data_IF_130575788381
#
_entry.id   IF_130575788381
#
_cell.length_a   1.000
_cell.length_b   1.000
_cell.length_c   1.000
_cell.angle_alpha   90.00
_cell.angle_beta   90.00
_cell.angle_gamma   90.00
#
_symmetry.space_group_name_H-M   'P 1'
#
loop_
_entity.id
_entity.type
_entity.pdbx_description
1 polymer ?
#
# COMPACT_ATOMS: atom_id res chain seq x y z
N UNK A 1 -6.01 1.08 7.39
CA UNK A 1 -5.39 2.40 7.70
C UNK A 1 -6.46 3.25 7.70
N UNK A 2 -6.93 3.81 8.55
CA UNK A 2 -7.83 5.08 8.28
C UNK A 2 -7.27 6.48 7.84
N UNK A 3 -7.83 6.67 6.40
CA UNK A 3 -7.03 7.40 5.39
C UNK A 3 -7.41 8.91 5.77
N UNK A 4 -7.88 9.43 7.48
CA UNK A 4 -8.22 10.31 7.56
C UNK A 4 -6.90 10.68 8.69
N UNK A 5 -6.52 9.39 9.56
CA UNK A 5 -5.22 9.85 10.36
C UNK A 5 -4.43 9.66 9.19
N UNK A 6 -4.15 9.28 8.05
CA UNK A 6 -2.97 9.10 7.14
C UNK A 6 -2.83 10.63 6.74
N UNK A 7 -3.66 11.31 6.66
CA UNK A 7 -3.73 12.82 6.14
C UNK A 7 -2.93 13.61 7.06
N UNK A 8 -3.60 13.44 8.67
CA UNK A 8 -2.61 14.07 9.38
C UNK A 8 -1.11 13.91 9.07
N UNK A 9 -0.86 12.65 8.86
CA UNK A 9 0.53 11.78 9.03
C UNK A 9 1.55 12.71 7.63
N UNK A 10 0.53 13.21 6.79
CA UNK A 10 1.07 13.44 5.82
C UNK A 10 1.20 15.12 5.06
N UNK A 11 0.52 15.16 6.56
CA UNK A 11 1.29 17.31 6.60
C UNK A 11 2.22 17.22 7.17
N UNK A 12 3.45 17.64 5.77
CA UNK A 12 4.77 17.34 5.86
C UNK A 12 5.36 17.93 7.51
N UNK A 13 5.09 17.23 8.54
CA UNK A 13 5.72 16.81 9.75
C UNK A 13 6.47 15.93 10.06
N UNK A 14 7.92 16.16 9.46
CA UNK A 14 9.25 15.55 9.71
C UNK A 14 8.94 14.28 11.41
N UNK A 15 8.17 14.02 11.52
CA UNK A 15 7.84 12.62 12.61
C UNK A 15 9.22 12.39 13.00
N UNK A 16 9.73 12.38 14.31
CA UNK A 16 10.66 11.41 14.88
C UNK A 16 9.88 10.47 15.03
N UNK A 17 11.01 9.24 15.04
CA UNK A 17 10.44 7.35 15.89
C UNK A 17 9.95 7.78 16.74
N UNK A 18 9.88 8.56 17.54
CA UNK A 18 8.99 8.29 18.99
C UNK A 18 7.82 9.24 18.78
N UNK A 19 7.85 9.91 17.81
CA UNK A 19 6.32 10.88 17.98
C UNK A 19 5.43 9.66 16.99
N UNK A 20 5.72 8.77 15.94
CA UNK A 20 5.62 7.82 15.21
C UNK A 20 5.02 6.54 16.04
N UNK A 21 5.42 6.76 17.18
CA UNK A 21 5.54 5.45 17.57
C UNK A 21 4.06 5.66 18.76
N UNK A 22 3.76 7.34 18.82
CA UNK A 22 2.40 7.45 19.63
C UNK A 22 1.20 7.46 18.45
N UNK A 23 1.44 8.11 17.69
CA UNK A 23 0.44 7.89 16.13
C UNK A 23 0.05 6.47 16.06
N UNK A 24 0.87 5.38 15.81
CA UNK A 24 0.76 4.07 15.61
C UNK A 24 -0.15 3.40 16.48
N UNK A 25 0.41 3.70 18.38
CA UNK A 25 -0.34 3.28 18.83
C UNK A 25 -1.97 3.56 19.00
N UNK A 26 -1.89 5.34 18.79
CA UNK A 26 -3.54 5.67 18.90
C UNK A 26 -4.29 4.93 17.54
N UNK A 27 -3.52 4.47 16.35
CA UNK A 27 -4.53 3.87 15.54
C UNK A 27 -4.72 2.61 15.48
N UNK A 28 -3.73 1.82 16.50
CA UNK A 28 -4.09 0.43 16.53
C UNK A 28 -5.08 0.60 17.84
N UNK A 29 -5.28 1.27 18.61
CA UNK A 29 -6.24 1.39 19.60
C UNK A 29 -7.24 2.13 20.09
N UNK A 30 -7.92 2.40 18.77
CA UNK A 30 -9.18 3.51 18.67
C UNK A 30 -10.06 3.94 19.59
N UNK A 31 -10.27 2.53 19.96
CA UNK A 31 -11.33 2.16 21.29
C UNK A 31 -10.73 3.39 22.89
N UNK A 32 -9.97 3.31 22.73
CA UNK A 32 -8.73 3.41 23.77
C UNK A 32 -8.77 4.98 23.86
N UNK A 33 -8.55 6.17 22.48
CA UNK A 33 -7.89 7.34 22.65
C UNK A 33 -9.08 8.36 23.02
N UNK A 34 -10.59 7.88 23.33
CA UNK A 34 -11.17 8.96 24.17
C UNK A 34 -11.29 8.25 25.59
N UNK A 35 -10.43 8.30 26.02
CA UNK A 35 -10.12 7.85 27.44
C UNK A 35 -8.68 7.61 28.21
N UNK A 36 -7.86 7.75 27.55
CA UNK A 36 -6.50 7.87 27.51
C UNK A 36 -5.69 9.10 27.92
N UNK A 37 -5.22 9.20 29.01
CA UNK A 37 -4.54 10.04 29.33
C UNK A 37 -3.29 10.41 28.86
N UNK A 38 -2.62 11.80 29.07
CA UNK A 38 -1.47 11.92 28.42
C UNK A 38 0.20 11.43 28.94
N UNK A 39 -0.38 10.54 30.71
CA UNK A 39 0.57 9.94 31.23
C UNK A 39 0.35 8.50 30.64
N UNK A 40 -0.57 7.63 30.75
CA UNK A 40 -0.51 6.81 29.90
C UNK A 40 -0.44 6.17 28.54
N UNK A 41 -0.41 7.21 27.58
CA UNK A 41 -0.21 7.41 26.47
C UNK A 41 1.82 7.21 26.29
N UNK A 42 1.97 8.04 27.45
CA UNK A 42 3.75 8.23 27.54
C UNK A 42 4.07 6.73 27.71
N UNK A 43 3.57 6.44 28.85
CA UNK A 43 3.61 5.12 29.46
C UNK A 43 3.91 3.59 27.84
N UNK A 44 2.70 3.79 27.47
CA UNK A 44 2.39 2.92 26.23
C UNK A 44 2.94 3.06 25.01
N UNK A 45 3.36 4.17 24.56
CA UNK A 45 4.64 4.63 23.74
C UNK A 45 5.58 4.80 24.01
N UNK A 46 6.15 4.40 25.01
CA UNK A 46 7.46 4.66 25.59
C UNK A 46 8.12 5.64 24.64
N UNK A 47 7.19 6.78 25.48
CA UNK A 47 8.07 8.08 25.53
C UNK A 47 7.53 9.11 26.58
N UNK A 48 8.58 10.37 26.32
CA UNK A 48 8.16 11.17 27.44
C UNK A 48 6.77 12.15 27.33
N UNK A 49 6.07 12.41 28.18
CA UNK A 49 4.72 13.36 28.14
C UNK A 49 5.75 14.57 27.52
N UNK A 50 6.46 15.13 27.46
CA UNK A 50 6.89 16.33 26.82
C UNK A 50 6.69 15.87 24.93
N UNK A 51 7.04 14.99 24.66
CA UNK A 51 7.37 14.29 23.31
C UNK A 51 5.74 14.30 22.87
N UNK A 52 5.10 13.62 23.61
CA UNK A 52 3.33 13.61 22.88
C UNK A 52 3.12 15.06 23.06
N UNK A 53 3.56 15.97 23.77
CA UNK A 53 2.81 17.72 23.85
C UNK A 53 3.60 18.34 22.59
N UNK A 54 5.13 18.33 21.98
CA UNK A 54 5.46 18.37 21.24
C UNK A 54 5.04 18.44 20.18
N UNK A 55 4.52 16.80 19.66
CA UNK A 55 3.74 16.27 18.68
C UNK A 55 2.28 17.14 18.41
N UNK A 56 1.50 17.16 19.54
CA UNK A 56 0.26 17.57 19.36
C UNK A 56 0.45 19.23 18.84
N UNK A 57 1.89 20.24 19.38
CA UNK A 57 1.91 21.06 19.06
C UNK A 57 2.33 21.27 17.17
N UNK A 58 3.51 20.65 16.94
CA UNK A 58 3.67 20.32 15.78
C UNK A 58 2.36 20.08 14.38
N UNK A 59 1.55 19.27 14.99
CA UNK A 59 0.60 18.57 14.38
C UNK A 59 -0.49 20.17 14.47
N UNK A 60 -0.55 21.29 15.02
CA UNK A 60 -0.91 21.97 15.03
C UNK A 60 -2.43 22.26 16.07
N UNK A 61 -2.40 21.49 16.85
CA UNK A 61 -3.09 21.51 18.08
C UNK A 61 -2.55 22.50 19.42
N UNK A 62 -3.54 23.19 20.39
CA UNK A 62 -2.68 24.04 21.03
C UNK A 62 -2.58 22.69 22.29
N UNK A 63 -3.21 21.99 22.35
CA UNK A 63 -2.48 20.80 23.32
C UNK A 63 -2.98 19.26 23.60
N UNK A 64 -2.19 18.56 24.59
CA UNK A 64 -3.07 16.75 24.40
C UNK A 64 -4.31 17.17 24.55
N UNK A 65 -5.34 17.71 24.62
CA UNK A 65 -6.92 17.47 25.37
C UNK A 65 -7.52 17.39 23.71
N UNK A 66 -7.27 18.70 23.70
CA UNK A 66 -7.29 18.63 21.42
C UNK A 66 -7.00 18.11 20.51
N UNK A 67 -5.64 17.47 21.00
CA UNK A 67 -5.16 16.33 20.12
C UNK A 67 -5.88 15.09 19.86
N UNK A 68 -5.95 14.92 21.12
CA UNK A 68 -6.93 13.45 21.80
C UNK A 68 -8.34 13.64 21.48
N UNK A 69 -8.83 14.81 21.44
CA UNK A 69 -10.07 15.16 20.66
C UNK A 69 -10.46 14.52 19.41
N UNK A 70 -9.59 15.63 18.69
CA UNK A 70 -9.49 15.60 17.02
C UNK A 70 -9.03 13.96 16.82
N UNK A 71 -8.24 13.14 17.33
CA UNK A 71 -8.29 12.07 17.26
C UNK A 71 -9.55 11.26 17.19
N UNK A 72 -10.15 11.43 18.45
CA UNK A 72 -11.26 10.60 18.69
C UNK A 72 -12.53 10.91 17.85
N UNK A 73 -12.84 12.43 17.42
CA UNK A 73 -13.37 12.63 16.08
C UNK A 73 -13.19 11.69 14.79
N UNK A 74 -11.99 11.80 14.09
CA UNK A 74 -11.30 11.13 13.13
C UNK A 74 -12.02 9.44 13.41
N UNK A 75 -11.58 8.83 14.31
CA UNK A 75 -11.89 7.67 14.38
C UNK A 75 -13.33 7.33 14.79
N UNK A 76 -14.28 8.32 15.55
CA UNK A 76 -15.43 7.88 15.60
C UNK A 76 -16.47 8.18 14.31
N UNK A 77 -15.96 9.53 13.40
CA UNK A 77 -16.57 9.12 12.26
C UNK A 77 -16.46 8.48 11.67
N UNK A 78 -15.96 7.53 11.54
CA UNK A 78 -15.71 6.32 11.10
C UNK A 78 -17.15 6.15 11.17
N UNK A 79 -17.73 5.29 10.12
CA UNK A 79 -19.20 4.55 10.24
C UNK A 79 -19.43 3.95 11.32
N UNK A 80 -19.97 4.11 12.09
CA UNK A 80 -20.60 3.63 13.24
C UNK A 80 -20.40 1.94 13.25
N UNK A 81 -19.31 1.49 13.28
CA UNK A 81 -19.14 -0.09 14.18
C UNK A 81 -20.34 -0.59 14.39
N UNK A 82 -21.46 -1.07 13.66
CA UNK A 82 -22.46 -1.43 13.88
C UNK A 82 -22.22 -2.35 14.37
N UNK A 83 -22.99 -1.74 16.14
CA UNK A 83 -23.16 -2.98 17.32
C UNK A 83 -22.61 -4.21 16.94
N UNK A 84 -21.72 -5.00 17.40
CA UNK A 84 -21.38 -6.05 17.22
C UNK A 84 -23.03 -7.49 17.47
N UNK A 85 -23.36 -7.08 16.54
CA UNK A 85 -23.84 -8.31 16.03
C UNK A 85 -23.48 -9.37 15.74
N UNK A 86 -23.35 -10.60 16.43
CA UNK A 86 -22.58 -11.43 16.64
C UNK A 86 -22.55 -12.77 14.72
N UNK A 87 -23.51 -11.84 13.64
CA UNK A 87 -23.51 -12.10 12.47
C UNK A 87 -22.12 -11.94 11.61
N UNK A 88 -20.73 -12.60 11.99
CA UNK A 88 -19.85 -12.55 10.62
C UNK A 88 -20.59 -13.01 9.59
N UNK A 89 -20.27 -11.98 8.70
CA UNK A 89 -21.50 -12.37 7.42
C UNK A 89 -20.96 -14.28 7.21
N UNK A 90 -21.53 -14.63 6.11
CA UNK A 90 -21.25 -16.40 5.99
C UNK A 90 -20.18 -16.28 4.93
N UNK A 91 -19.19 -17.08 4.97
CA UNK A 91 -18.43 -17.14 3.90
C UNK A 91 -18.83 -17.18 2.33
N UNK A 92 -19.99 -17.39 1.94
CA UNK A 92 -20.27 -17.28 0.51
C UNK A 92 -21.02 -15.56 0.36
N UNK A 93 -21.50 -14.95 1.55
CA UNK A 93 -21.64 -13.45 1.43
C UNK A 93 -20.29 -12.43 1.35
N UNK A 94 -19.04 -12.65 1.59
CA UNK A 94 -17.47 -12.79 1.33
C UNK A 94 -17.38 -13.03 0.05
N UNK A 95 -17.46 -14.09 -0.27
CA UNK A 95 -17.05 -14.51 -1.48
C UNK A 95 -17.52 -13.57 -2.25
N UNK A 96 -18.68 -13.25 -2.15
CA UNK A 96 -19.83 -12.23 -3.20
C UNK A 96 -19.21 -10.95 -3.38
N UNK A 97 -18.83 -10.57 -2.07
CA UNK A 97 -18.50 -9.64 -1.73
C UNK A 97 -16.53 -9.32 -2.36
N UNK A 98 -15.85 -10.02 -3.05
CA UNK A 98 -14.85 -10.37 -3.39
C UNK A 98 -14.99 -10.53 -5.07
N UNK A 99 -15.86 -11.30 -5.25
CA UNK A 99 -16.11 -10.92 -6.59
C UNK A 99 -16.71 -9.71 -7.19
N UNK A 100 -17.64 -8.87 -6.19
CA UNK A 100 -17.86 -7.41 -6.82
C UNK A 100 -16.71 -6.71 -6.96
N UNK A 101 -15.68 -6.64 -5.86
CA UNK A 101 -14.31 -6.14 -6.33
C UNK A 101 -13.40 -6.59 -7.31
N UNK A 102 -13.95 -7.72 -7.88
CA UNK A 102 -13.02 -8.24 -8.63
C UNK A 102 -13.09 -7.53 -9.86
N UNK A 103 -14.46 -7.52 -10.06
CA UNK A 103 -15.34 -6.69 -11.49
C UNK A 103 -14.85 -5.36 -11.58
N UNK A 104 -15.04 -5.08 -10.45
CA UNK A 104 -14.68 -3.24 -10.58
C UNK A 104 -12.80 -2.60 -10.86
N UNK A 105 -12.37 -4.04 -10.13
CA UNK A 105 -10.70 -3.74 -11.14
C UNK A 105 -10.83 -4.00 -12.34
N UNK A 106 -11.13 -5.38 -12.82
CA UNK A 106 -11.02 -5.54 -14.13
C UNK A 106 -12.20 -4.54 -15.30
N UNK A 107 -13.00 -3.57 -14.53
CA UNK A 107 -13.50 -2.43 -15.29
C UNK A 107 -12.02 -1.18 -15.53
N UNK A 108 -11.38 -0.86 -15.20
CA UNK A 108 -9.96 -0.48 -15.52
C UNK A 108 -9.19 -0.46 -16.10
N UNK A 109 -8.83 -2.45 -15.84
CA UNK A 109 -8.29 -2.53 -17.11
C UNK A 109 -8.70 -2.75 -18.03
N UNK A 110 -8.42 -1.60 -19.34
CA UNK A 110 -8.82 -1.76 -20.65
C UNK A 110 -7.82 -2.65 -21.43
N UNK A 111 -8.59 -2.45 -22.67
CA UNK A 111 -8.02 -3.43 -23.86
C UNK A 111 -6.48 -2.99 -24.46
N UNK A 112 -6.77 -1.76 -24.00
CA UNK A 112 -5.29 -1.46 -24.67
C UNK A 112 -4.16 -1.45 -23.25
N UNK A 113 -4.46 -1.69 -22.20
CA UNK A 113 -3.37 -1.65 -21.17
C UNK A 113 -3.44 -3.62 -21.44
N UNK A 114 -4.48 -4.39 -21.76
CA UNK A 114 -3.99 -5.44 -21.37
C UNK A 114 -2.73 -5.85 -22.94
N UNK A 115 -2.90 -5.14 -24.36
CA UNK A 115 -2.29 -5.64 -25.77
C UNK A 115 -0.77 -4.47 -25.22
N UNK A 116 -0.51 -3.69 -24.64
CA UNK A 116 0.34 -3.07 -24.16
C UNK A 116 1.44 -4.00 -23.16
N UNK A 117 0.56 -4.72 -22.22
CA UNK A 117 1.31 -5.92 -21.29
C UNK A 117 1.83 -6.98 -21.98
N UNK A 118 0.93 -7.58 -22.61
CA UNK A 118 1.21 -8.78 -23.78
C UNK A 118 2.46 -8.25 -24.58
N UNK A 119 2.69 -7.25 -25.44
CA UNK A 119 3.17 -6.58 -26.46
C UNK A 119 5.03 -6.47 -25.53
N UNK A 120 4.90 -5.71 -24.19
CA UNK A 120 5.89 -5.93 -23.19
C UNK A 120 6.28 -7.25 -23.14
N UNK A 121 6.00 -8.20 -22.68
CA UNK A 121 6.11 -9.36 -22.57
C UNK A 121 6.24 -10.45 -23.96
N UNK A 122 6.04 -10.08 -25.07
CA UNK A 122 6.38 -10.71 -26.14
C UNK A 122 7.93 -10.01 -26.39
N UNK A 123 8.01 -8.57 -26.62
CA UNK A 123 9.44 -8.02 -26.80
C UNK A 123 10.68 -7.59 -26.05
N UNK A 124 9.96 -7.79 -25.04
CA UNK A 124 11.15 -7.71 -23.86
C UNK A 124 11.50 -8.78 -22.89
N UNK A 125 13.03 -8.88 -22.77
CA UNK A 125 13.17 -10.64 -22.16
C UNK A 125 13.77 -10.43 -20.60
N UNK A 126 14.18 -8.79 -20.12
CA UNK A 126 14.68 -8.85 -19.13
C UNK A 126 13.78 -7.40 -17.84
N UNK A 127 13.27 -8.18 -16.85
CA UNK A 127 12.89 -7.29 -15.98
C UNK A 127 13.40 -6.93 -14.38
N UNK A 128 13.20 -6.47 -13.91
CA UNK A 128 13.67 -5.87 -12.39
C UNK A 128 12.31 -5.16 -11.56
N UNK A 129 11.77 -6.05 -10.63
CA UNK A 129 10.58 -6.26 -9.74
C UNK A 129 11.26 -5.89 -8.38
N UNK A 130 10.34 -4.91 -7.87
CA UNK A 130 10.52 -4.45 -6.87
C UNK A 130 8.93 -3.68 -5.89
N UNK A 131 8.60 -4.32 -4.70
CA UNK A 131 8.06 -3.89 -3.87
C UNK A 131 8.44 -3.82 -2.63
N UNK A 132 8.24 -2.72 -1.77
CA UNK A 132 8.56 -2.33 -0.16
C UNK A 132 7.64 -3.17 1.04
N UNK A 133 8.02 -4.07 1.69
CA UNK A 133 7.29 -4.41 3.01
C UNK A 133 6.01 -5.76 2.25
N UNK A 134 4.89 -5.56 2.40
CA UNK A 134 4.02 -6.88 1.95
C UNK A 134 4.19 -6.84 0.10
N UNK A 135 4.27 -5.87 0.02
CA UNK A 135 4.35 -5.60 -1.59
C UNK A 135 5.47 -6.97 -2.09
N UNK A 136 6.49 -7.03 -1.68
CA UNK A 136 7.96 -7.46 -1.92
C UNK A 136 7.30 -9.31 -2.14
N UNK A 137 6.14 -10.02 -1.79
CA UNK A 137 5.82 -11.05 -1.61
C UNK A 137 4.71 -11.38 -3.16
N UNK A 138 4.21 -10.17 -3.36
CA UNK A 138 3.83 -9.97 -4.83
C UNK A 138 4.55 -9.55 -6.12
N UNK A 139 5.47 -9.55 -5.77
CA UNK A 139 6.90 -8.76 -6.70
C UNK A 139 7.52 -10.28 -6.78
N UNK A 140 7.75 -10.82 -5.99
CA UNK A 140 8.69 -12.17 -5.67
C UNK A 140 8.12 -13.09 -6.95
N UNK A 141 6.44 -12.92 -6.23
CA UNK A 141 5.45 -14.01 -7.15
C UNK A 141 5.35 -13.90 -8.66
N UNK A 142 5.14 -12.64 -8.79
CA UNK A 142 5.56 -12.33 -10.35
C UNK A 142 6.98 -12.95 -11.18
N UNK A 143 7.97 -12.17 -10.18
CA UNK A 143 9.37 -12.40 -10.96
C UNK A 143 9.31 -14.10 -11.08
N UNK A 144 8.82 -15.26 -10.08
CA UNK A 144 9.04 -16.99 -10.39
C UNK A 144 8.12 -17.03 -11.74
N UNK A 145 6.81 -16.45 -11.90
CA UNK A 145 5.79 -16.58 -13.21
C UNK A 145 6.87 -15.83 -14.54
N UNK A 146 7.46 -14.78 -14.35
CA UNK A 146 8.52 -14.36 -15.82
C UNK A 146 9.59 -15.66 -15.59
N UNK A 147 10.15 -15.86 -14.62
CA UNK A 147 10.84 -16.59 -14.62
C UNK A 147 10.78 -18.31 -15.39
N UNK A 148 9.07 -18.71 -15.07
CA UNK A 148 8.62 -19.88 -15.98
C UNK A 148 8.45 -19.85 -17.15
N UNK A 149 8.30 -19.08 -17.61
CA UNK A 149 7.98 -18.12 -19.02
C UNK A 149 9.18 -17.94 -19.69
N UNK A 150 10.39 -18.27 -19.21
CA UNK A 150 11.69 -17.97 -19.41
C UNK A 150 12.45 -16.42 -19.33
N UNK A 151 12.06 -15.89 -19.16
CA UNK A 151 12.50 -14.39 -18.88
C UNK A 151 13.45 -14.07 -18.21
N UNK A 152 14.31 -13.23 -17.65
CA UNK A 152 15.31 -12.86 -17.20
C UNK A 152 14.78 -12.00 -16.36
N UNK A 153 14.47 -12.67 -14.71
CA UNK A 153 13.18 -11.87 -13.89
C UNK A 153 14.21 -11.75 -12.30
N UNK A 154 14.58 -10.33 -12.19
CA UNK A 154 15.42 -10.17 -10.73
C UNK A 154 14.87 -9.11 -9.71
N UNK A 155 14.13 -9.85 -9.14
CA UNK A 155 13.64 -9.13 -7.81
C UNK A 155 14.70 -8.16 -7.06
N UNK A 156 14.83 -7.05 -6.31
CA UNK A 156 15.39 -6.65 -4.99
C UNK A 156 14.84 -6.85 -3.75
N UNK A 157 15.50 -7.67 -2.77
CA UNK A 157 14.86 -7.63 -1.14
C UNK A 157 14.89 -6.72 -0.99
N UNK A 158 13.97 -6.81 0.39
CA UNK A 158 13.78 -5.77 1.16
C UNK A 158 14.60 -5.19 1.73
N UNK A 159 15.59 -5.90 2.56
CA UNK A 159 16.77 -5.05 2.94
C UNK A 159 17.80 -4.42 1.81
N UNK A 160 17.70 -4.76 0.93
CA UNK A 160 18.98 -4.68 -0.68
C UNK A 160 19.02 -2.67 -0.59
N UNK A 161 20.21 -2.58 -0.32
CA UNK A 161 20.68 -0.81 -0.66
C UNK A 161 20.33 -0.43 -1.80
N UNK A 162 19.82 0.55 -2.16
CA UNK A 162 19.99 1.25 -3.11
C UNK A 162 21.07 1.21 -4.59
N UNK A 163 21.99 1.16 -3.83
CA UNK A 163 23.23 1.07 -5.07
C UNK A 163 23.18 -0.28 -5.20
N UNK A 164 22.76 -1.57 -4.92
CA UNK A 164 21.98 -2.61 -5.94
C UNK A 164 21.01 -2.52 -7.15
N UNK A 165 20.21 -1.79 -7.23
CA UNK A 165 19.35 -1.53 -7.85
C UNK A 165 20.22 -0.50 -9.04
N UNK A 166 20.77 0.45 -8.25
CA UNK A 166 21.61 1.23 -9.34
C UNK A 166 22.96 0.46 -10.17
N UNK A 167 23.65 -0.77 -9.51
CA UNK A 167 24.94 -1.05 -10.01
C UNK A 167 23.57 -1.84 -10.90
N UNK A 168 22.81 -2.28 -11.31
CA UNK A 168 22.54 -3.78 -12.08
C UNK A 168 20.78 -2.76 -13.07
N UNK A 169 20.23 -1.81 -12.44
CA UNK A 169 19.17 -1.57 -13.28
C UNK A 169 19.42 -1.54 -14.57
N UNK A 170 20.63 -0.62 -15.09
CA UNK A 170 20.26 -1.03 -16.72
C UNK A 170 20.74 -1.84 -17.21
N UNK A 171 20.75 -3.21 -16.72
CA UNK A 171 20.74 -4.54 -17.54
C UNK A 171 19.01 -4.93 -17.46
N UNK A 172 18.46 -4.15 -17.24
CA UNK A 172 17.26 -4.60 -17.43
C UNK A 172 16.32 -3.62 -18.09
N UNK A 173 15.04 -3.88 -19.09
CA UNK A 173 14.74 -3.10 -19.86
C UNK A 173 13.31 -2.49 -19.15
N UNK A 174 12.52 -3.82 -18.72
CA UNK A 174 10.96 -3.07 -17.73
C UNK A 174 11.39 -3.17 -16.24
N UNK A 175 10.44 -1.96 -15.82
CA UNK A 175 11.18 -2.04 -14.14
C UNK A 175 9.74 -2.05 -13.69
N UNK A 176 9.20 -3.29 -12.93
CA UNK A 176 8.06 -3.90 -12.39
C UNK A 176 8.07 -3.56 -11.23
N UNK A 177 6.70 -2.37 -10.46
CA UNK A 177 6.53 -1.94 -9.01
C UNK A 177 5.64 -1.89 -8.76
N UNK A 178 5.32 -2.90 -7.58
CA UNK A 178 4.15 -2.92 -6.58
C UNK A 178 4.18 -2.21 -5.44
N UNK A 179 2.99 -1.45 -5.54
CA UNK A 179 2.79 -1.01 -4.15
C UNK A 179 1.49 -0.09 -3.82
N UNK A 180 0.94 -0.89 -3.01
CA UNK A 180 -0.70 -0.33 -2.85
C UNK A 180 -0.77 0.67 -2.51
N UNK A 181 -0.26 1.77 -1.50
CA UNK A 181 -0.19 2.96 -1.96
C UNK A 181 -0.21 3.59 -2.79
N UNK A 182 1.19 3.19 -3.92
CA UNK A 182 1.29 4.34 -4.76
C UNK A 182 2.40 5.38 -4.56
N UNK A 183 2.75 6.19 -2.85
CA UNK A 183 3.62 6.60 -2.22
C UNK A 183 5.04 6.12 -1.64
N UNK A 184 5.03 4.74 -1.65
CA UNK A 184 6.25 4.10 -1.12
C UNK A 184 7.86 4.96 -1.01
N UNK A 185 8.28 5.84 -0.54
CA UNK A 185 9.24 6.72 -1.32
C UNK A 185 10.47 6.04 -1.68
N UNK A 186 11.03 4.47 -1.48
CA UNK A 186 11.85 3.43 -2.23
C UNK A 186 11.12 3.54 -2.99
N UNK A 187 10.09 3.22 -3.63
CA UNK A 187 9.52 2.26 -4.58
C UNK A 187 9.43 3.45 -5.71
N UNK A 188 9.08 4.57 -4.93
CA UNK A 188 9.25 6.28 -6.07
C UNK A 188 10.41 6.37 -6.46
N UNK A 189 11.54 6.09 -5.39
CA UNK A 189 12.76 6.37 -6.06
C UNK A 189 12.97 5.46 -7.08
N UNK A 190 13.09 4.27 -6.95
CA UNK A 190 13.54 3.43 -7.98
C UNK A 190 12.73 3.64 -9.36
N UNK A 191 11.57 3.68 -9.45
CA UNK A 191 10.81 3.75 -10.52
C UNK A 191 10.84 5.15 -11.43
N UNK A 192 11.90 6.22 -10.45
CA UNK A 192 12.64 7.29 -10.96
C UNK A 192 13.87 7.20 -11.85
N UNK A 193 14.31 6.73 -10.92
CA UNK A 193 15.89 6.18 -11.61
C UNK A 193 15.51 5.34 -12.89
N UNK A 194 14.75 3.83 -12.87
CA UNK A 194 14.36 3.74 -13.75
C UNK A 194 13.71 3.95 -15.25
N UNK A 195 12.70 4.96 -14.90
CA UNK A 195 12.51 5.88 -16.03
C UNK A 195 13.53 6.61 -16.68
N UNK A 196 14.60 7.38 -15.72
CA UNK A 196 15.54 8.44 -16.25
C UNK A 196 16.16 7.68 -16.80
N UNK A 197 16.57 6.46 -17.13
CA UNK A 197 17.66 5.65 -17.39
C UNK A 197 16.75 4.79 -18.87
N UNK A 198 15.51 4.82 -19.13
CA UNK A 198 14.86 4.36 -20.51
C UNK A 198 14.43 3.50 -20.28
N UNK A 199 14.03 2.32 -18.71
CA UNK A 199 13.63 1.50 -18.33
C UNK A 199 11.92 1.86 -18.79
N UNK A 200 10.99 0.58 -19.44
CA UNK A 200 9.43 0.71 -19.15
C UNK A 200 9.23 0.95 -17.25
N UNK A 201 8.52 1.70 -16.80
CA UNK A 201 7.87 1.48 -15.99
C UNK A 201 5.95 0.90 -15.86
N UNK A 202 6.47 -0.51 -15.27
CA UNK A 202 5.21 -0.96 -14.97
C UNK A 202 4.60 -0.62 -13.63
N UNK A 203 3.26 0.06 -13.65
CA UNK A 203 3.24 -0.41 -12.39
C UNK A 203 1.57 -0.54 -11.10
N UNK A 204 1.78 -1.63 -9.97
CA UNK A 204 0.72 -1.97 -9.91
C UNK A 204 0.15 -1.03 -8.35
N UNK A 205 -1.07 -0.57 -8.09
CA UNK A 205 -1.64 0.59 -7.11
C UNK A 205 -2.85 0.23 -7.10
N UNK A 206 -3.06 0.60 -5.91
CA UNK A 206 -4.93 0.52 -5.64
C UNK A 206 -5.02 1.85 -6.56
N UNK A 207 -6.63 1.99 -6.52
CA UNK A 207 -7.12 2.80 -7.51
C UNK A 207 -7.20 4.06 -6.49
N UNK A 208 -5.97 5.14 -6.69
CA UNK A 208 -6.25 6.24 -6.11
C UNK A 208 -5.47 7.26 -6.43
N UNK A 209 -5.47 8.36 -6.69
CA UNK A 209 -4.59 9.25 -7.67
C UNK A 209 -3.18 9.04 -6.46
N UNK A 210 -2.29 8.66 -7.01
CA UNK A 210 -0.76 8.69 -6.28
C UNK A 210 0.17 8.76 -6.99
N UNK A 211 1.34 8.92 -6.84
CA UNK A 211 2.50 9.46 -7.62
C UNK A 211 3.32 8.30 -8.64
N UNK A 212 3.22 7.35 -7.74
CA UNK A 212 3.60 5.76 -8.81
C UNK A 212 3.00 6.08 -10.01
N UNK A 213 1.89 6.03 -9.78
CA UNK A 213 0.84 5.81 -11.59
C UNK A 213 1.30 7.02 -12.40
N UNK A 214 1.58 8.61 -11.85
CA UNK A 214 2.08 9.28 -12.54
C UNK A 214 3.73 9.39 -12.94
N UNK A 215 4.31 8.47 -12.55
CA UNK A 215 5.84 7.69 -13.03
C UNK A 215 6.02 6.79 -13.94
N UNK A 216 4.59 6.17 -14.03
CA UNK A 216 4.25 4.51 -14.78
C UNK A 216 3.93 4.98 -16.12
N UNK A 217 4.70 4.20 -16.97
CA UNK A 217 4.30 4.21 -18.61
C UNK A 217 2.76 3.17 -18.89
N UNK A 218 2.80 2.23 -18.03
CA UNK A 218 1.94 1.44 -17.79
C UNK A 218 1.53 1.08 -16.27
N UNK A 219 0.05 1.29 -16.07
CA UNK A 219 -0.36 1.74 -14.52
C UNK A 219 -1.57 0.52 -14.62
N UNK A 220 -1.79 -0.06 -13.32
CA UNK A 220 -2.67 -1.57 -13.13
C UNK A 220 -3.16 -0.31 -12.07
N UNK A 221 -4.53 -0.21 -12.10
CA UNK A 221 -5.40 0.29 -10.81
C UNK A 221 -5.76 -0.60 -10.38
N UNK A 222 -5.99 -1.21 -8.80
CA UNK A 222 -6.96 -2.11 -8.21
C UNK A 222 -7.77 -1.71 -7.32
N UNK A 223 -8.89 -1.94 -7.32
CA UNK A 223 -10.14 -1.68 -6.54
C UNK A 223 -9.50 -2.44 -4.89
N UNK A 224 -9.48 -1.29 -4.27
CA UNK A 224 -9.08 -1.90 -2.60
C UNK A 224 -9.98 -1.30 -1.53
N UNK A 225 -10.75 -2.12 -1.23
CA UNK A 225 -11.89 -2.11 -0.34
C UNK A 225 -11.88 -2.75 0.73
N UNK A 226 -11.31 -2.19 2.11
CA UNK A 226 -11.36 -2.73 3.15
C UNK A 226 -12.65 -3.72 3.45
N UNK A 227 -12.28 -5.20 3.52
CA UNK A 227 -13.10 -6.24 4.13
C UNK A 227 -13.24 -6.11 5.54
N UNK A 228 -14.23 -5.79 5.88
CA UNK A 228 -14.82 -5.46 7.57
C UNK A 228 -15.26 -7.29 7.52
N UNK A 229 -14.23 -7.48 8.03
CA UNK A 229 -13.80 -8.27 8.94
C UNK A 229 -14.19 -7.73 10.76
N UNK A 230 -14.63 -8.43 11.79
CA UNK A 230 -14.47 -7.94 12.93
C UNK A 230 -13.33 -6.87 13.21
N UNK A 231 -13.33 -5.79 14.22
CA UNK A 231 -12.88 -5.09 14.50
C UNK A 231 -10.97 -5.52 14.51
N UNK A 232 -10.35 -6.89 15.02
CA UNK A 232 -9.26 -6.92 15.11
C UNK A 232 -8.43 -7.45 14.03
N UNK A 233 -8.78 -8.07 12.94
CA UNK A 233 -8.65 -8.12 11.74
C UNK A 233 -7.81 -7.32 10.60
N UNK A 234 -7.41 -6.39 11.53
CA UNK A 234 -6.83 -5.24 10.49
C UNK A 234 -6.02 -5.80 9.59
N UNK A 235 -6.18 -5.55 7.77
CA UNK A 235 -5.64 -5.62 6.80
C UNK A 235 -6.17 -6.63 6.26
N UNK A 236 -7.17 -7.50 6.42
CA UNK A 236 -7.68 -8.15 5.17
C UNK A 236 -8.21 -6.88 3.50
N UNK A 237 -7.74 -6.86 2.91
CA UNK A 237 -8.04 -6.10 1.51
C UNK A 237 -8.25 -6.81 0.58
N UNK A 238 -8.84 -6.09 -0.43
CA UNK A 238 -9.25 -6.71 -2.05
C UNK A 238 -8.06 -6.63 -2.66
N UNK A 239 -7.10 -5.73 -1.84
CA UNK A 239 -5.97 -4.99 -3.20
C UNK A 239 -5.25 -6.60 -3.28
N UNK A 240 -4.81 -7.72 -2.62
CA UNK A 240 -3.65 -8.17 -2.51
C UNK A 240 -4.15 -9.54 -3.76
N UNK A 241 -5.69 -10.15 -3.15
CA UNK A 241 -6.04 -10.99 -4.26
C UNK A 241 -6.78 -10.94 -5.82
N UNK A 242 -6.75 -8.84 -5.50
CA UNK A 242 -7.05 -8.59 -6.57
C UNK A 242 -5.59 -8.95 -7.45
N UNK A 243 -4.75 -8.55 -6.89
CA UNK A 243 -3.42 -8.33 -7.65
C UNK A 243 -3.17 -9.53 -8.37
N UNK A 244 -2.72 -10.89 -6.79
CA UNK A 244 -2.72 -11.93 -8.08
C UNK A 244 -3.11 -12.80 -8.64
N UNK A 245 -4.84 -12.47 -8.93
CA UNK A 245 -5.69 -13.00 -9.68
C UNK A 245 -5.49 -11.76 -11.27
N UNK A 246 -5.38 -10.53 -11.10
CA UNK A 246 -5.38 -9.85 -12.62
C UNK A 246 -3.22 -10.40 -13.36
N UNK A 247 -2.28 -10.49 -12.34
CA UNK A 247 -0.94 -10.94 -12.49
C UNK A 247 -1.22 -12.46 -13.60
N UNK A 248 -2.31 -13.45 -12.80
CA UNK A 248 -2.50 -14.44 -13.78
C UNK A 248 -3.28 -13.93 -15.03
N UNK A 249 -4.17 -13.81 -14.88
CA UNK A 249 -4.65 -13.22 -16.18
C UNK A 249 -3.81 -12.25 -17.20
N UNK A 250 -3.64 -11.38 -16.79
CA UNK A 250 -2.23 -10.69 -17.85
C UNK A 250 -1.20 -11.82 -18.16
N UNK A 251 -0.48 -12.64 -17.73
CA UNK A 251 0.50 -13.70 -18.05
C UNK A 251 -0.27 -14.69 -19.29
N UNK A 252 -1.77 -15.13 -18.78
CA UNK A 252 -2.48 -16.24 -19.46
C UNK A 252 -2.67 -15.50 -20.64
N UNK A 253 -3.52 -14.48 -20.73
CA UNK A 253 -3.53 -13.67 -22.15
C UNK A 253 -2.11 -13.40 -22.89
N UNK A 254 -0.84 -13.18 -22.25
CA UNK A 254 -0.28 -12.74 -23.11
C UNK A 254 0.80 -13.99 -23.95
N UNK A 255 0.54 -15.54 -23.07
CA UNK A 255 1.09 -16.51 -23.30
C UNK A 255 -0.04 -17.43 -24.09
N UNK A 256 -1.32 -17.56 -24.67
CA UNK A 256 -2.30 -17.93 -25.14
C UNK A 256 -2.06 -17.55 -26.80
#
# INVERSE_FOLDING_TARGET
MDTRLSSLLTRDANLTRAEYRVLSWLMEHPLRVGHITVRELAEVSYVSTATIMRLAQKLGFSGFSEFVWHCKQLLSETPQLVARTDNVPELPALFNQFIANYQQTFQWVTEDKRHIFTRLLREKDSFFLYGAGFSYLFAEYLTKKLQVLGKTAFISGPGDSRNIFLSNAARYQVFVAVSRSGETEQVLDKARIAQNIGMTVVAFTRASANSLAGIADLHFALYDEAVHYAAEAAGVTSFESNLVLLMDLLLLEATG
#
